data_IF_010834092427
#
_entry.id   IF_010834092427
#
_cell.length_a   1.000
_cell.length_b   1.000
_cell.length_c   1.000
_cell.angle_alpha   90.00
_cell.angle_beta   90.00
_cell.angle_gamma   90.00
#
_symmetry.space_group_name_H-M   'P 1'
#
loop_
_entity.id
_entity.type
_entity.pdbx_description
1 polymer ?
#
# COMPACT_ATOMS: atom_id res chain seq x y z
N UNK A 1 2.99 5.52 -14.24
CA UNK A 1 2.46 5.53 -13.26
C UNK A 1 2.47 3.69 -13.10
N UNK A 2 2.09 3.28 -11.69
CA UNK A 2 2.37 2.20 -11.01
C UNK A 2 0.86 1.91 -10.16
N UNK A 3 0.43 0.92 -10.77
CA UNK A 3 -0.64 0.31 -9.82
C UNK A 3 -0.55 -0.89 -9.35
N UNK A 4 -0.86 -1.16 -7.55
CA UNK A 4 -0.64 -2.18 -7.06
C UNK A 4 -2.37 -2.70 -6.68
N UNK A 5 -3.07 -3.42 -6.95
CA UNK A 5 -4.49 -3.96 -6.71
C UNK A 5 -4.36 -5.01 -6.52
N UNK A 6 -5.55 -5.52 -6.01
CA UNK A 6 -5.78 -7.00 -5.22
C UNK A 6 -5.46 -8.08 -6.61
N UNK A 7 -4.27 -8.53 -6.25
CA UNK A 7 -3.93 -9.83 -7.32
C UNK A 7 -4.94 -11.07 -7.00
N UNK A 8 -5.73 -11.75 -8.13
CA UNK A 8 -6.19 -13.04 -7.75
C UNK A 8 -5.25 -14.07 -8.21
N UNK A 9 -5.22 -15.41 -7.68
CA UNK A 9 -4.70 -16.42 -8.31
C UNK A 9 -4.20 -16.26 -9.74
N UNK A 10 -2.70 -16.47 -9.73
CA UNK A 10 -2.09 -16.55 -10.82
C UNK A 10 -1.98 -18.36 -11.09
N UNK A 11 -2.49 -18.88 -12.05
CA UNK A 11 -2.44 -19.97 -12.72
C UNK A 11 -0.73 -20.47 -12.67
N UNK A 12 0.20 -19.91 -12.78
CA UNK A 12 1.30 -20.51 -13.25
C UNK A 12 2.46 -19.99 -12.28
N UNK A 13 3.12 -20.77 -11.74
CA UNK A 13 4.62 -20.85 -11.25
C UNK A 13 5.38 -19.91 -10.98
N UNK A 14 6.33 -18.50 -10.79
CA UNK A 14 6.48 -17.76 -11.42
C UNK A 14 7.66 -17.50 -9.93
N UNK A 15 8.63 -17.69 -10.10
CA UNK A 15 9.72 -16.83 -8.73
C UNK A 15 9.37 -15.89 -8.63
N UNK A 16 9.85 -15.31 -7.23
CA UNK A 16 9.96 -13.79 -7.15
C UNK A 16 11.00 -12.76 -7.52
N UNK A 17 11.31 -13.17 -8.48
CA UNK A 17 12.53 -12.57 -9.00
C UNK A 17 11.64 -12.04 -10.52
N UNK A 18 11.22 -13.51 -11.20
CA UNK A 18 10.05 -13.40 -12.48
C UNK A 18 9.05 -12.32 -12.23
N UNK A 19 8.16 -12.42 -10.86
CA UNK A 19 7.56 -11.42 -10.39
C UNK A 19 7.73 -10.20 -10.50
N UNK A 20 8.92 -9.65 -9.83
CA UNK A 20 9.31 -8.52 -10.01
C UNK A 20 9.37 -7.54 -11.40
N UNK A 21 10.35 -8.43 -12.00
CA UNK A 21 11.14 -8.17 -13.53
C UNK A 21 9.77 -7.93 -14.21
N UNK A 22 8.91 -8.84 -14.31
CA UNK A 22 7.17 -8.23 -15.33
C UNK A 22 7.18 -6.64 -15.18
N UNK A 23 7.50 -6.02 -13.48
CA UNK A 23 7.23 -4.73 -13.37
C UNK A 23 8.43 -3.94 -14.65
N UNK A 24 9.37 -4.43 -15.45
CA UNK A 24 9.99 -3.98 -16.61
C UNK A 24 9.61 -3.87 -17.61
N UNK A 25 8.56 -4.60 -18.17
CA UNK A 25 7.84 -5.14 -19.13
C UNK A 25 7.52 -3.70 -19.79
N UNK A 26 6.43 -2.22 -19.01
CA UNK A 26 6.43 -1.31 -20.00
C UNK A 26 7.73 -0.53 -20.67
N UNK A 27 8.78 -1.02 -20.10
CA UNK A 27 9.56 0.21 -20.62
C UNK A 27 10.74 -0.51 -21.65
N UNK A 28 9.93 -2.01 -22.79
CA UNK A 28 10.44 -2.93 -23.47
C UNK A 28 9.68 -2.48 -24.66
N UNK A 29 10.81 -2.69 -25.40
CA UNK A 29 9.86 -3.36 -26.90
C UNK A 29 9.53 -4.73 -26.62
N UNK A 30 8.67 -5.39 -27.75
CA UNK A 30 7.91 -6.27 -27.90
C UNK A 30 9.27 -7.44 -28.60
N UNK A 31 9.74 -8.89 -27.40
CA UNK A 31 10.79 -9.21 -27.61
C UNK A 31 12.31 -8.85 -27.15
N UNK A 32 11.97 -7.49 -26.48
CA UNK A 32 13.31 -7.25 -25.88
C UNK A 32 13.95 -8.17 -24.84
N UNK A 33 15.13 -8.61 -24.80
CA UNK A 33 15.69 -9.10 -23.67
C UNK A 33 15.93 -8.37 -22.60
N UNK A 34 15.74 -9.14 -21.61
CA UNK A 34 16.41 -8.13 -20.13
C UNK A 34 17.71 -7.85 -20.45
N UNK A 35 17.87 -6.68 -19.71
CA UNK A 35 20.09 -6.54 -19.67
C UNK A 35 19.98 -5.82 -18.21
N UNK A 36 21.15 -5.63 -18.27
CA UNK A 36 22.10 -5.08 -17.24
C UNK A 36 21.26 -4.55 -15.99
N UNK A 37 20.95 -3.18 -16.69
CA UNK A 37 19.95 -2.15 -15.78
C UNK A 37 18.47 -2.27 -15.45
N UNK A 38 17.63 -3.54 -16.08
CA UNK A 38 16.73 -4.19 -15.63
C UNK A 38 17.31 -5.11 -14.00
N UNK A 39 18.14 -5.61 -14.47
CA UNK A 39 18.44 -6.57 -13.23
C UNK A 39 19.09 -6.35 -11.65
N UNK A 40 19.64 -4.63 -12.12
CA UNK A 40 20.02 -3.95 -11.26
C UNK A 40 18.66 -3.48 -10.95
N UNK A 41 17.57 -2.72 -11.52
CA UNK A 41 16.16 -2.14 -10.94
C UNK A 41 15.11 -3.16 -10.12
N UNK A 42 15.22 -4.88 -10.67
CA UNK A 42 15.24 -5.72 -10.03
C UNK A 42 15.25 -5.98 -8.68
N UNK A 43 16.77 -5.76 -8.72
CA UNK A 43 17.31 -6.26 -7.49
C UNK A 43 17.25 -5.06 -6.57
N UNK A 44 17.17 -3.81 -6.75
CA UNK A 44 16.74 -2.99 -6.06
C UNK A 44 15.53 -2.70 -5.07
N UNK A 45 14.73 -3.48 -6.25
CA UNK A 45 13.46 -3.43 -5.82
C UNK A 45 12.97 -4.05 -4.83
N UNK A 46 13.48 -5.63 -4.70
CA UNK A 46 13.40 -6.32 -3.66
C UNK A 46 14.15 -5.95 -2.19
N UNK A 47 15.50 -5.02 -2.73
CA UNK A 47 15.62 -4.84 -1.33
C UNK A 47 15.64 -4.11 -0.45
N UNK A 48 14.38 -3.09 -1.04
CA UNK A 48 13.37 -1.80 -0.38
C UNK A 48 12.46 -2.31 -0.22
N UNK A 49 11.98 -4.13 -0.49
CA UNK A 49 11.01 -4.61 0.08
C UNK A 49 11.55 -5.64 1.12
N UNK A 50 12.60 -5.66 1.39
CA UNK A 50 13.55 -6.96 1.85
C UNK A 50 13.27 -8.40 1.79
N UNK A 51 13.01 -8.81 0.48
CA UNK A 51 12.87 -9.97 -0.26
C UNK A 51 14.16 -10.52 -0.84
N UNK A 52 15.50 -10.15 -0.72
CA UNK A 52 16.64 -10.37 -1.58
C UNK A 52 16.91 -12.13 -1.43
N UNK A 53 16.47 -12.50 -0.50
CA UNK A 53 17.10 -13.47 -0.11
C UNK A 53 15.42 -14.46 -0.74
N UNK A 54 14.30 -14.13 -0.81
CA UNK A 54 13.20 -14.59 -1.63
C UNK A 54 13.44 -15.31 -3.26
N UNK A 55 14.52 -14.01 -3.89
CA UNK A 55 14.18 -14.03 -5.55
C UNK A 55 13.98 -15.57 -6.55
N UNK A 56 14.53 -16.52 -5.45
CA UNK A 56 14.15 -18.23 -6.48
C UNK A 56 13.44 -18.57 -5.56
N UNK A 57 12.69 -18.21 -4.53
CA UNK A 57 11.74 -18.86 -4.41
C UNK A 57 10.16 -18.65 -5.38
N UNK A 58 9.29 -19.84 -5.06
CA UNK A 58 8.10 -19.75 -5.81
C UNK A 58 7.17 -18.33 -5.21
N UNK A 59 6.48 -17.75 -5.97
CA UNK A 59 5.79 -16.78 -5.64
C UNK A 59 4.13 -17.89 -4.74
N UNK A 60 4.19 -18.48 -5.01
CA UNK A 60 2.84 -19.43 -4.44
C UNK A 60 2.80 -19.53 -3.01
N UNK A 61 4.19 -20.24 -2.83
CA UNK A 61 4.39 -20.67 -1.00
C UNK A 61 4.72 -19.34 -0.51
N UNK A 62 4.77 -18.24 -0.78
CA UNK A 62 4.58 -16.73 0.12
C UNK A 62 3.60 -16.80 0.45
N UNK A 63 3.93 -16.02 1.91
CA UNK A 63 2.72 -16.02 2.82
C UNK A 63 1.90 -14.77 1.99
N UNK A 64 0.73 -14.37 2.44
CA UNK A 64 0.03 -12.62 2.20
C UNK A 64 0.97 -11.42 2.01
N UNK A 65 1.64 -11.30 3.18
CA UNK A 65 2.22 -10.21 3.18
C UNK A 65 3.15 -10.38 2.39
N UNK A 66 4.32 -11.00 2.42
CA UNK A 66 5.16 -11.66 1.66
C UNK A 66 4.57 -11.44 0.23
N UNK A 67 3.52 -12.10 -0.24
CA UNK A 67 2.72 -11.97 -1.83
C UNK A 67 2.69 -10.25 -1.95
N UNK A 68 2.24 -9.58 -0.89
CA UNK A 68 1.62 -8.43 -1.44
C UNK A 68 3.22 -7.22 -1.39
N UNK A 69 4.55 -7.80 -0.86
CA UNK A 69 5.65 -7.53 -0.86
C UNK A 69 6.14 -7.35 -2.07
N UNK A 70 5.94 -8.43 -2.66
CA UNK A 70 6.39 -8.78 -4.32
C UNK A 70 5.63 -8.08 -5.37
N UNK A 71 4.26 -7.80 -4.99
CA UNK A 71 3.63 -7.07 -6.16
C UNK A 71 4.17 -5.74 -5.48
N UNK A 72 4.38 -5.16 -4.82
CA UNK A 72 4.83 -3.45 -4.46
C UNK A 72 6.13 -3.51 -5.01
N UNK A 73 6.74 -4.44 -4.73
CA UNK A 73 8.71 -4.79 -5.97
C UNK A 73 8.21 -4.49 -7.22
N UNK A 74 7.57 -5.12 -7.68
CA UNK A 74 6.84 -5.04 -8.70
C UNK A 74 6.49 -3.53 -9.35
N UNK A 75 5.88 -2.89 -8.87
CA UNK A 75 4.87 -1.35 -8.64
C UNK A 75 6.26 -0.77 -8.73
N UNK A 76 7.36 -1.02 -7.93
CA UNK A 76 8.93 -0.31 -7.93
C UNK A 76 9.22 -0.20 -8.87
N UNK A 77 9.37 -1.87 -9.26
CA UNK A 77 10.53 -1.94 -10.48
C UNK A 77 9.85 -1.11 -12.01
N UNK A 78 8.93 -0.62 -12.37
CA UNK A 78 8.22 0.19 -12.91
C UNK A 78 8.84 2.22 -12.71
N UNK A 79 9.72 2.18 -12.13
CA UNK A 79 10.13 3.43 -11.59
C UNK A 79 9.25 4.64 -11.67
N UNK A 80 8.13 4.37 -10.81
CA UNK A 80 6.81 5.16 -11.19
C UNK A 80 7.11 6.56 -10.59
N UNK A 81 6.49 8.21 -11.09
CA UNK A 81 6.18 8.96 -11.00
C UNK A 81 5.24 9.05 -10.02
N UNK A 82 4.31 8.08 -9.79
CA UNK A 82 3.19 7.66 -9.07
C UNK A 82 2.87 6.97 -8.57
N UNK A 83 1.86 6.50 -7.90
CA UNK A 83 1.76 5.09 -7.36
C UNK A 83 0.30 5.10 -6.79
N UNK A 84 -0.31 3.99 -7.48
CA UNK A 84 -2.13 3.84 -7.10
C UNK A 84 -1.88 2.54 -6.15
N UNK A 85 -2.51 3.07 -4.92
CA UNK A 85 -2.25 1.48 -3.81
C UNK A 85 -3.89 1.37 -3.79
N UNK A 86 -4.89 0.09 -4.49
CA UNK A 86 -6.06 -0.26 -4.22
C UNK A 86 -6.00 -1.50 -2.98
N UNK A 87 -6.27 -0.57 -1.95
CA UNK A 87 -6.36 -1.73 -0.37
C UNK A 87 -5.04 -2.33 -0.24
N UNK A 88 -4.16 -1.73 -0.34
CA UNK A 88 -2.80 -1.98 -0.21
C UNK A 88 -2.41 -3.37 1.00
N UNK A 89 -3.27 -3.03 2.69
CA UNK A 89 -3.48 -3.31 3.50
C UNK A 89 -4.14 -4.74 3.92
N UNK A 90 -5.23 -4.68 2.80
CA UNK A 90 -6.30 -5.64 3.05
C UNK A 90 -5.69 -7.53 3.41
N UNK A 91 -6.42 -7.46 4.76
CA UNK A 91 -6.84 -8.99 4.92
C UNK A 91 -4.53 -8.99 5.50
N UNK A 92 -3.94 -8.15 5.89
CA UNK A 92 -2.74 -8.46 6.34
C UNK A 92 -2.97 -7.84 8.01
N UNK A 93 -1.57 -9.02 8.88
CA UNK A 93 -1.71 -8.52 10.12
C UNK A 93 -0.95 -7.10 9.96
N UNK A 94 -1.03 -6.69 11.07
CA UNK A 94 -0.58 -5.15 11.62
C UNK A 94 0.74 -4.70 11.26
N UNK A 95 1.57 -5.82 11.61
CA UNK A 95 3.22 -5.79 10.80
C UNK A 95 3.18 -5.15 9.75
N UNK A 96 2.30 -6.16 8.68
CA UNK A 96 2.97 -6.15 7.53
C UNK A 96 2.13 -4.92 6.43
N UNK A 97 1.08 -4.13 7.38
CA UNK A 97 0.23 -2.78 7.30
C UNK A 97 1.71 -2.30 7.48
N UNK A 98 1.94 -1.82 8.41
CA UNK A 98 3.42 -0.89 8.50
C UNK A 98 4.24 -0.85 7.72
N UNK A 99 4.56 -2.50 7.74
CA UNK A 99 6.05 -2.26 6.22
C UNK A 99 5.21 -1.49 5.14
N UNK A 100 4.51 -2.18 5.29
CA UNK A 100 3.81 -1.51 3.54
C UNK A 100 4.27 0.02 3.23
N UNK A 101 3.59 0.69 4.48
CA UNK A 101 3.38 1.89 4.60
C UNK A 101 4.46 2.77 4.71
N UNK A 102 5.27 2.22 5.40
CA UNK A 102 6.72 2.23 5.67
C UNK A 102 7.73 2.41 4.29
N UNK A 103 7.67 1.39 3.60
CA UNK A 103 8.49 1.18 1.98
C UNK A 103 7.84 2.57 1.21
N UNK A 104 6.36 2.61 1.12
CA UNK A 104 5.49 3.39 0.45
C UNK A 104 6.03 4.96 0.83
N UNK A 105 5.95 5.16 1.83
CA UNK A 105 6.78 6.87 2.57
C UNK A 105 8.05 6.58 2.21
N UNK A 106 8.87 5.71 1.92
CA UNK A 106 10.39 6.20 1.74
C UNK A 106 10.57 6.07 0.31
N UNK A 107 9.35 5.82 -0.55
CA UNK A 107 9.94 6.20 -2.04
C UNK A 107 10.05 7.98 -2.31
N UNK A 108 9.25 8.64 -1.43
CA UNK A 108 9.05 10.31 -2.23
C UNK A 108 8.54 10.06 -3.17
N UNK A 109 7.81 9.62 -3.91
CA UNK A 109 6.91 9.73 -4.99
C UNK A 109 5.31 10.39 -4.68
N UNK A 110 4.65 10.63 -5.42
CA UNK A 110 3.03 10.95 -5.37
C UNK A 110 2.16 9.85 -4.93
N UNK A 111 1.67 9.39 -4.37
CA UNK A 111 0.85 8.25 -4.09
C UNK A 111 -0.66 8.10 -3.89
N UNK A 112 -1.49 7.69 -4.43
CA UNK A 112 -2.37 7.85 -4.04
C UNK A 112 -3.63 6.00 -3.90
N UNK A 113 -3.76 6.12 -2.36
CA UNK A 113 -4.48 4.84 -1.85
C UNK A 113 -5.72 5.21 -1.68
N UNK A 114 -6.55 4.16 -1.53
CA UNK A 114 -7.89 3.44 -1.44
C UNK A 114 -7.33 2.75 0.17
N UNK A 115 -8.23 3.25 1.56
CA UNK A 115 -7.65 2.92 2.67
C UNK A 115 -9.39 2.79 3.40
N UNK A 116 -9.15 1.80 4.23
CA UNK A 116 -10.52 1.43 5.01
C UNK A 116 -9.65 2.02 6.45
N UNK A 117 -8.79 1.83 7.27
CA UNK A 117 -8.44 2.46 8.45
C UNK A 117 -8.23 3.20 8.57
N UNK A 118 -9.09 4.50 9.19
CA UNK A 118 -8.87 6.21 9.23
C UNK A 118 -7.33 6.21 10.39
N UNK A 119 -7.28 5.13 11.11
CA UNK A 119 -5.47 5.34 11.91
C UNK A 119 -4.91 5.36 11.22
N UNK A 120 -4.42 4.29 9.67
CA UNK A 120 -3.59 4.48 9.25
C UNK A 120 -3.89 5.48 8.29
N UNK A 121 -4.82 6.02 7.53
CA UNK A 121 -4.65 7.02 7.08
C UNK A 121 -4.28 8.73 7.48
N UNK A 122 -4.86 8.48 8.90
CA UNK A 122 -4.33 10.16 9.58
C UNK A 122 -2.74 9.89 9.86
N UNK A 123 -2.16 8.72 10.13
CA UNK A 123 -0.94 8.74 10.48
C UNK A 123 0.03 8.78 8.69
N UNK A 124 -0.30 8.13 7.55
CA UNK A 124 0.50 7.80 6.44
C UNK A 124 0.23 8.94 5.42
N UNK A 125 -1.22 9.97 5.33
CA UNK A 125 -1.90 10.24 4.61
C UNK A 125 -1.71 11.79 4.61
N UNK A 126 -1.02 12.66 3.93
CA UNK A 126 -0.87 14.27 3.65
C UNK A 126 -2.23 14.91 3.73
N UNK A 127 -3.19 14.14 2.41
CA UNK A 127 -4.45 14.98 2.29
C UNK A 127 -5.10 13.60 2.10
N UNK A 128 -6.55 13.62 2.59
CA UNK A 128 -7.52 12.34 2.92
C UNK A 128 -8.37 13.18 1.64
N UNK A 129 -8.91 12.25 0.96
CA UNK A 129 -10.62 12.45 0.08
C UNK A 129 -11.49 11.51 1.09
N UNK A 130 -12.93 11.98 1.97
CA UNK A 130 -13.60 11.44 2.25
C UNK A 130 -15.27 10.58 1.14
N UNK A 131 -15.13 9.82 1.21
CA UNK A 131 -15.67 9.18 0.35
C UNK A 131 -17.36 8.79 0.63
N UNK A 132 -18.44 9.27 0.68
CA UNK A 132 -19.88 8.22 0.80
C UNK A 132 -20.73 8.27 0.09
N UNK A 133 -20.89 6.82 -0.35
CA UNK A 133 -22.18 6.54 -1.59
C UNK A 133 -21.60 7.22 -2.95
N UNK A 134 -20.30 7.28 -3.28
CA UNK A 134 -19.84 7.32 -4.42
C UNK A 134 -19.21 9.31 -4.39
N UNK A 135 -19.54 9.71 -3.68
CA UNK A 135 -19.51 11.18 -3.87
C UNK A 135 -18.44 11.62 -2.29
N UNK A 136 -17.47 12.38 -3.01
CA UNK A 136 -16.65 13.31 -1.70
C UNK A 136 -17.31 14.43 -0.75
N UNK A 137 -17.53 13.39 0.45
CA UNK A 137 -17.74 14.58 1.27
C UNK A 137 -17.08 15.98 1.94
N UNK A 138 -15.79 15.48 1.98
CA UNK A 138 -15.14 16.31 2.59
C UNK A 138 -13.29 15.86 1.99
N UNK A 139 -12.68 17.02 1.73
CA UNK A 139 -10.69 16.43 1.74
C UNK A 139 -10.11 17.67 2.56
N UNK A 140 -9.13 17.49 2.67
CA UNK A 140 -8.03 18.55 3.60
C UNK A 140 -6.75 17.32 4.51
N UNK A 141 -6.37 17.93 5.29
CA UNK A 141 -5.39 17.42 6.32
C UNK A 141 -6.27 16.49 7.22
N UNK A 142 -5.50 15.68 7.46
CA UNK A 142 -6.33 14.55 8.63
C UNK A 142 -6.53 15.04 9.99
N UNK A 143 -5.43 16.10 10.54
CA UNK A 143 -5.84 16.68 11.26
C UNK A 143 -7.26 17.70 11.79
N UNK A 144 -7.15 18.37 10.23
CA UNK A 144 -7.91 18.99 10.01
C UNK A 144 -9.50 18.89 9.71
N UNK A 145 -9.53 17.58 9.01
CA UNK A 145 -11.47 17.04 8.63
C UNK A 145 -11.97 15.81 9.35
N UNK A 146 -10.55 15.14 10.32
CA UNK A 146 -11.16 14.01 10.94
C UNK A 146 -11.62 14.20 12.35
N UNK A 147 -13.25 14.66 12.01
CA UNK A 147 -13.48 15.26 13.15
C UNK A 147 -14.50 13.74 13.82
N UNK A 148 -15.25 14.15 15.32
CA UNK A 148 -16.27 12.83 15.86
C UNK A 148 -17.10 13.43 15.00
N UNK A 149 -17.70 14.43 14.53
CA UNK A 149 -18.95 14.46 13.40
C UNK A 149 -18.94 13.59 12.44
N UNK A 150 -18.18 13.61 11.77
CA UNK A 150 -17.18 13.76 10.75
C UNK A 150 -17.45 11.99 10.24
N UNK A 151 -16.73 11.26 11.34
CA UNK A 151 -16.68 10.16 11.71
C UNK A 151 -18.43 9.36 12.01
N UNK A 152 -19.04 9.91 12.66
CA UNK A 152 -20.21 9.69 12.82
C UNK A 152 -21.25 9.36 11.61
N UNK A 153 -20.99 10.93 11.29
CA UNK A 153 -21.74 11.24 10.05
C UNK A 153 -21.46 9.75 8.13
N UNK A 154 -20.11 9.94 8.47
CA UNK A 154 -19.91 8.47 7.33
C UNK A 154 -19.53 7.37 7.98
N UNK A 155 -19.38 6.81 9.10
CA UNK A 155 -19.03 5.82 9.20
C UNK A 155 -20.54 4.65 10.34
N UNK A 156 -21.64 5.66 10.74
CA UNK A 156 -22.22 5.53 11.46
C UNK A 156 -21.77 4.73 12.90
N UNK A 157 -20.73 5.30 13.60
CA UNK A 157 -20.01 5.25 14.72
C UNK A 157 -19.55 6.39 15.66
N UNK A 158 -19.86 6.18 16.83
CA UNK A 158 -19.28 7.74 17.77
C UNK A 158 -17.64 6.99 18.19
N UNK A 159 -16.92 7.70 18.43
CA UNK A 159 -15.45 7.59 18.43
C UNK A 159 -15.20 8.65 19.75
N UNK A 160 -14.06 8.64 20.27
CA UNK A 160 -13.15 9.87 20.89
C UNK A 160 -11.42 10.02 19.57
N UNK A 161 -11.43 11.12 19.65
CA UNK A 161 -10.07 11.65 18.90
C UNK A 161 -9.01 12.09 19.73
N UNK A 162 -7.76 11.91 19.83
CA UNK A 162 -6.81 11.90 20.86
C UNK A 162 -5.43 11.91 20.22
N UNK A 163 -4.46 12.85 20.79
CA UNK A 163 -3.24 12.34 20.44
C UNK A 163 -2.88 11.68 21.10
N UNK A 164 -2.12 10.42 20.44
CA UNK A 164 -1.20 9.18 20.88
C UNK A 164 -0.19 9.82 21.44
N UNK A 165 -0.30 9.45 23.08
CA UNK A 165 1.24 10.02 24.11
C UNK A 165 2.11 9.55 24.09
N UNK A 166 2.59 7.98 22.57
CA UNK A 166 3.98 7.69 22.64
C UNK A 166 4.28 8.01 21.38
N UNK A 167 3.27 7.93 20.37
CA UNK A 167 3.91 8.97 18.78
C UNK A 167 3.64 10.24 18.43
N UNK A 168 2.98 10.74 19.31
CA UNK A 168 2.78 12.29 18.93
C UNK A 168 1.18 12.02 17.84
N UNK A 169 1.00 11.23 17.07
CA UNK A 169 -0.07 11.44 15.89
C UNK A 169 -1.22 11.18 16.44
N UNK A 170 -2.11 11.58 15.62
CA UNK A 170 -3.83 11.10 16.21
C UNK A 170 -3.80 10.13 15.87
N UNK A 171 -5.07 9.72 17.16
CA UNK A 171 -5.72 8.18 17.40
C UNK A 171 -7.11 8.46 17.46
N UNK A 172 -7.76 7.42 17.15
CA UNK A 172 -8.98 7.02 16.97
C UNK A 172 -9.46 6.02 17.98
N UNK A 173 -10.21 6.11 19.13
CA UNK A 173 -11.12 5.23 19.71
C UNK A 173 -12.14 5.27 19.76
N UNK A 174 -12.86 3.65 18.62
CA UNK A 174 -13.98 3.78 18.78
C UNK A 174 -15.16 3.49 20.06
N UNK A 175 -16.17 3.83 20.32
CA UNK A 175 -17.31 3.43 20.97
C UNK A 175 -17.72 2.43 20.82
N UNK A 176 -17.66 0.94 21.56
CA UNK A 176 -18.68 -0.19 21.11
C UNK A 176 -20.89 0.67 21.07
N UNK A 177 -20.87 0.28 20.06
CA UNK A 177 -22.45 0.28 19.72
C UNK A 177 -23.01 -0.11 20.60
N UNK A 178 -24.33 -0.06 22.01
CA UNK A 178 -25.06 -0.43 22.39
C UNK A 178 -26.16 -1.01 21.25
N UNK A 179 -26.59 -2.42 21.87
CA UNK A 179 -27.22 -3.40 20.80
C UNK A 179 -28.61 -2.84 21.62
#
# INVERSE_FOLDING_TARGET
MGVVGQFNDLSFDFSVYDMVMMGRTPHKNLMEPDNKEDYEIVHNALKKVNLTTYSDRSYLTLSGGEKQRVILARAIAQEPKFLILDEPTNHLDIKYQLQIFSIVKSLKIGVLAALHDLSMAATYCDILYVVKNGEIVTYGKPNEILTKELIKSVYEIDCEIYTNPITGEMAIAYKMPKY
#
